data_IF_278535061811
#
_entry.id   IF_278535061811
#
_cell.length_a   1.000
_cell.length_b   1.000
_cell.length_c   1.000
_cell.angle_alpha   90.00
_cell.angle_beta   90.00
_cell.angle_gamma   90.00
#
_symmetry.space_group_name_H-M   'P 1'
#
loop_
_entity.id
_entity.type
_entity.pdbx_description
1 polymer ?
#
# COMPACT_ATOMS: atom_id res chain seq x y z
N UNK A 1 27.19 -17.08 -22.24
CA UNK A 1 26.54 -17.75 -21.26
C UNK A 1 26.18 -17.22 -20.39
N UNK A 2 24.86 -17.69 -19.29
CA UNK A 2 24.40 -16.58 -17.86
C UNK A 2 24.67 -17.54 -16.77
N UNK A 3 25.03 -16.36 -15.74
CA UNK A 3 24.73 -17.11 -14.41
C UNK A 3 23.73 -17.90 -13.48
N UNK A 4 23.79 -19.01 -13.46
CA UNK A 4 23.00 -19.52 -13.17
C UNK A 4 22.19 -18.95 -11.34
N UNK A 5 22.76 -18.30 -10.57
CA UNK A 5 21.82 -18.02 -9.80
C UNK A 5 21.69 -16.64 -10.04
N UNK A 6 21.93 -15.23 -10.32
CA UNK A 6 21.29 -14.06 -11.13
C UNK A 6 20.85 -13.61 -12.38
N UNK A 7 21.33 -15.01 -13.54
CA UNK A 7 20.86 -14.71 -14.72
C UNK A 7 21.46 -13.60 -15.40
N UNK A 8 22.44 -12.93 -15.10
CA UNK A 8 23.45 -11.94 -15.28
C UNK A 8 24.02 -12.75 -16.47
N UNK A 9 24.05 -11.96 -17.49
CA UNK A 9 24.86 -12.63 -19.37
C UNK A 9 26.65 -12.54 -18.79
N UNK A 10 27.17 -13.55 -19.10
CA UNK A 10 28.83 -13.88 -18.61
C UNK A 10 29.38 -13.72 -19.78
N UNK A 11 30.70 -13.49 -20.20
CA UNK A 11 31.66 -13.27 -21.28
C UNK A 11 32.14 -15.08 -21.36
N UNK A 12 32.37 -15.09 -22.56
CA UNK A 12 32.98 -16.44 -22.87
C UNK A 12 34.26 -16.51 -21.43
N UNK A 13 34.18 -17.85 -20.99
CA UNK A 13 35.06 -18.60 -20.21
C UNK A 13 35.10 -18.21 -18.92
N UNK A 14 33.97 -17.31 -18.50
CA UNK A 14 34.18 -16.65 -17.33
C UNK A 14 33.69 -17.99 -16.25
N UNK A 15 34.08 -18.55 -14.94
CA UNK A 15 33.45 -19.52 -14.26
C UNK A 15 33.17 -18.64 -13.03
N UNK A 16 33.18 -17.10 -12.67
CA UNK A 16 32.55 -16.55 -12.14
C UNK A 16 32.60 -15.39 -12.17
N UNK A 17 30.64 -14.93 -11.66
CA UNK A 17 30.14 -14.41 -12.40
C UNK A 17 30.53 -12.77 -11.80
N UNK A 18 30.96 -11.64 -12.35
CA UNK A 18 31.53 -10.07 -11.60
C UNK A 18 30.46 -9.11 -10.83
N UNK A 19 28.64 -9.99 -11.65
CA UNK A 19 27.59 -8.94 -10.89
C UNK A 19 27.14 -10.02 -9.18
N UNK A 20 27.32 -11.04 -9.26
CA UNK A 20 26.82 -11.67 -8.19
C UNK A 20 28.14 -12.16 -7.36
N UNK A 21 29.43 -12.28 -7.85
CA UNK A 21 30.49 -13.41 -7.24
C UNK A 21 30.28 -14.39 -7.12
N UNK A 22 29.15 -15.62 -7.67
CA UNK A 22 29.21 -16.98 -7.50
C UNK A 22 30.01 -17.80 -8.67
N UNK A 23 30.55 -18.79 -8.66
CA UNK A 23 31.01 -19.54 -9.63
C UNK A 23 30.55 -20.53 -9.94
N UNK A 24 30.46 -20.85 -11.21
CA UNK A 24 29.53 -21.88 -12.16
C UNK A 24 30.05 -23.10 -11.81
N UNK A 25 28.65 -24.04 -11.62
CA UNK A 25 29.15 -25.43 -11.21
C UNK A 25 29.19 -26.36 -13.12
N UNK A 26 29.29 -25.23 -14.00
CA UNK A 26 29.42 -26.31 -15.18
C UNK A 26 29.92 -27.51 -15.61
N UNK A 27 30.03 -28.35 -16.32
CA UNK A 27 30.91 -29.49 -16.26
C UNK A 27 31.66 -30.01 -15.03
N UNK A 28 31.76 -30.36 -13.89
CA UNK A 28 32.28 -30.94 -13.10
C UNK A 28 31.82 -32.56 -12.49
N UNK A 29 32.56 -33.09 -12.25
CA UNK A 29 32.03 -34.83 -11.71
C UNK A 29 30.93 -34.45 -10.57
N UNK A 30 29.87 -35.96 -10.73
CA UNK A 30 28.86 -36.18 -9.66
C UNK A 30 28.11 -34.50 -9.43
N UNK A 31 27.90 -33.83 -10.51
CA UNK A 31 26.47 -32.81 -10.36
C UNK A 31 24.77 -33.30 -10.67
N UNK A 32 23.63 -33.31 -10.11
CA UNK A 32 22.73 -33.67 -10.46
C UNK A 32 22.30 -32.25 -11.28
N UNK A 33 21.93 -33.01 -12.17
CA UNK A 33 21.21 -32.00 -13.29
C UNK A 33 19.65 -31.71 -13.59
N UNK A 34 18.93 -31.40 -14.22
CA UNK A 34 17.52 -31.12 -14.26
C UNK A 34 17.34 -30.26 -15.84
N UNK A 35 16.61 -30.81 -16.40
CA UNK A 35 16.30 -30.12 -17.57
C UNK A 35 15.19 -28.46 -17.77
N UNK A 36 15.79 -27.43 -18.64
CA UNK A 36 15.38 -26.73 -18.69
C UNK A 36 14.10 -26.24 -19.41
N UNK A 37 13.15 -25.54 -18.50
CA UNK A 37 12.06 -25.74 -18.90
C UNK A 37 11.48 -25.03 -20.68
N UNK A 38 12.48 -23.74 -21.25
CA UNK A 38 12.61 -23.73 -22.35
C UNK A 38 13.13 -23.98 -23.72
N UNK A 39 14.99 -24.48 -23.05
CA UNK A 39 15.64 -24.79 -24.22
C UNK A 39 16.03 -26.50 -23.59
N UNK A 40 15.44 -27.31 -23.08
CA UNK A 40 15.71 -28.64 -22.93
C UNK A 40 17.33 -28.95 -22.24
N UNK A 41 17.86 -28.21 -22.44
CA UNK A 41 19.42 -28.61 -22.18
C UNK A 41 19.86 -28.74 -20.57
N UNK A 42 20.81 -30.29 -20.57
CA UNK A 42 20.39 -30.34 -19.20
C UNK A 42 20.87 -29.11 -18.03
N UNK A 43 20.78 -28.40 -16.69
CA UNK A 43 21.31 -27.62 -16.19
C UNK A 43 21.18 -28.38 -14.63
N UNK A 44 22.33 -27.79 -13.70
CA UNK A 44 22.46 -27.86 -12.36
C UNK A 44 20.89 -27.69 -11.93
N UNK A 45 20.68 -28.82 -10.88
CA UNK A 45 19.37 -28.62 -9.71
C UNK A 45 18.93 -27.56 -9.49
N UNK A 46 20.24 -27.05 -8.58
CA UNK A 46 20.22 -26.09 -7.79
C UNK A 46 20.52 -24.66 -8.51
N UNK A 47 20.47 -24.28 -10.13
CA UNK A 47 20.21 -23.32 -10.92
C UNK A 47 18.89 -22.89 -10.74
N UNK A 48 18.75 -21.48 -10.36
CA UNK A 48 17.72 -20.55 -10.19
C UNK A 48 17.41 -20.06 -11.55
N UNK A 49 18.56 -20.03 -12.56
CA UNK A 49 18.34 -19.46 -13.88
C UNK A 49 19.25 -20.06 -15.13
N UNK A 50 18.48 -20.91 -16.00
CA UNK A 50 19.35 -21.40 -17.28
C UNK A 50 20.67 -20.77 -18.00
N UNK A 51 21.80 -21.58 -17.64
CA UNK A 51 23.11 -20.80 -18.19
C UNK A 51 22.72 -20.54 -19.54
N UNK A 52 22.30 -21.19 -20.37
CA UNK A 52 21.80 -21.45 -22.00
C UNK A 52 21.65 -20.35 -22.69
N UNK A 53 20.16 -20.06 -22.24
CA UNK A 53 19.18 -19.03 -22.31
C UNK A 53 18.71 -18.50 -21.23
N UNK A 54 19.13 -18.31 -19.95
CA UNK A 54 18.72 -16.95 -19.50
C UNK A 54 17.79 -16.98 -18.69
N UNK A 55 17.26 -18.32 -18.67
CA UNK A 55 15.52 -18.04 -18.53
C UNK A 55 15.24 -18.55 -16.85
N UNK A 56 14.67 -18.41 -16.47
CA UNK A 56 14.15 -18.19 -15.01
C UNK A 56 13.55 -20.12 -14.51
N UNK A 57 13.83 -20.47 -14.01
CA UNK A 57 13.45 -21.52 -13.51
C UNK A 57 12.77 -21.96 -12.16
N UNK A 58 12.70 -20.85 -11.51
CA UNK A 58 11.86 -21.02 -9.96
C UNK A 58 10.41 -20.99 -10.49
N UNK A 59 10.00 -22.38 -10.13
CA UNK A 59 7.88 -22.34 -9.93
C UNK A 59 7.61 -21.40 -8.61
N UNK A 60 7.47 -20.06 -8.49
CA UNK A 60 6.77 -19.31 -7.71
C UNK A 60 5.01 -20.13 -7.25
N UNK A 61 4.51 -20.86 -6.89
CA UNK A 61 3.58 -21.57 -6.29
C UNK A 61 3.14 -20.73 -5.61
N UNK A 62 2.09 -19.45 -5.79
CA UNK A 62 1.35 -18.66 -5.33
C UNK A 62 0.23 -18.99 -4.94
N UNK A 63 0.18 -19.58 -3.90
CA UNK A 63 -1.18 -20.13 -2.97
C UNK A 63 -1.93 -18.51 -2.76
N UNK A 64 -3.29 -18.22 -3.26
CA UNK A 64 -3.88 -17.53 -3.03
C UNK A 64 -4.60 -17.65 -1.67
N UNK A 65 -4.85 -17.17 -0.88
CA UNK A 65 -5.13 -16.63 0.86
C UNK A 65 -6.44 -17.11 0.59
N UNK A 66 -7.01 -17.93 0.75
CA UNK A 66 -8.95 -18.15 0.66
C UNK A 66 -9.45 -16.97 1.25
N UNK A 67 -10.30 -16.40 0.77
CA UNK A 67 -10.87 -15.22 1.17
C UNK A 67 -11.80 -14.87 1.90
N UNK A 68 -12.21 -16.41 2.52
CA UNK A 68 -13.71 -16.27 3.76
C UNK A 68 -12.85 -17.23 4.81
N UNK A 69 -11.74 -16.80 5.37
CA UNK A 69 -11.11 -17.67 6.90
C UNK A 69 -11.33 -16.07 7.77
N UNK A 70 -12.23 -16.04 8.70
CA UNK A 70 -12.01 -15.31 9.20
C UNK A 70 -10.97 -15.42 10.17
N UNK A 71 -9.86 -13.88 10.03
CA UNK A 71 -8.61 -13.77 10.80
C UNK A 71 -9.02 -13.56 12.46
N UNK A 72 -8.41 -14.65 13.16
CA UNK A 72 -9.19 -14.65 14.70
C UNK A 72 -8.79 -13.61 15.07
N UNK A 73 -9.70 -12.77 15.49
CA UNK A 73 -9.34 -11.56 15.75
C UNK A 73 -8.89 -11.43 17.86
N UNK A 74 -7.52 -11.93 17.35
CA UNK A 74 -6.65 -11.51 18.77
C UNK A 74 -7.00 -9.86 18.66
N UNK A 75 -7.87 -9.18 19.42
CA UNK A 75 -7.66 -7.66 20.17
C UNK A 75 -6.55 -7.39 20.57
N UNK A 76 -5.51 -6.32 20.11
CA UNK A 76 -4.47 -5.83 20.43
C UNK A 76 -4.62 -4.60 20.66
N UNK A 77 -5.78 -4.40 21.78
CA UNK A 77 -5.79 -3.08 22.11
C UNK A 77 -4.85 -2.72 22.87
N UNK A 78 -3.93 -2.03 21.82
CA UNK A 78 -2.59 -1.57 23.07
C UNK A 78 -1.17 -1.18 22.06
N UNK A 79 -1.25 -0.95 21.08
CA UNK A 79 -0.17 -1.09 20.11
C UNK A 79 0.62 0.18 19.71
N UNK A 80 0.95 0.86 20.88
CA UNK A 80 2.15 1.69 20.34
C UNK A 80 3.67 1.24 21.15
N UNK A 81 3.15 1.18 22.89
CA UNK A 81 4.13 0.81 23.73
C UNK A 81 4.72 -0.80 23.76
N UNK A 82 3.41 -1.58 23.74
CA UNK A 82 3.68 -3.06 23.95
C UNK A 82 4.49 -3.89 22.88
N UNK A 83 4.87 -3.25 21.52
CA UNK A 83 5.46 -4.35 20.60
C UNK A 83 6.45 -3.68 20.68
N UNK A 84 7.07 -2.83 21.03
CA UNK A 84 9.03 -2.54 21.25
C UNK A 84 9.31 -3.52 22.09
N UNK A 85 8.58 -3.57 23.49
CA UNK A 85 9.22 -4.85 24.70
C UNK A 85 9.37 -5.80 23.67
N UNK A 86 8.20 -6.55 22.91
CA UNK A 86 8.15 -8.04 22.38
C UNK A 86 9.61 -8.13 21.34
N UNK A 87 9.66 -7.16 20.80
CA UNK A 87 10.44 -6.73 19.51
C UNK A 87 11.98 -6.65 20.22
N UNK A 88 12.03 -5.58 21.52
CA UNK A 88 13.16 -5.58 21.84
C UNK A 88 13.75 -6.85 22.29
N UNK A 89 12.90 -7.71 23.13
CA UNK A 89 12.75 -9.08 23.55
C UNK A 89 13.73 -9.99 22.20
N UNK A 90 12.84 -10.02 20.78
CA UNK A 90 13.43 -10.82 20.08
C UNK A 90 14.89 -10.61 19.64
N UNK A 91 14.72 -8.89 19.25
CA UNK A 91 16.36 -8.67 19.12
C UNK A 91 17.26 -9.50 20.09
N UNK A 92 17.38 -8.91 21.21
CA UNK A 92 17.62 -9.63 22.36
C UNK A 92 18.40 -11.08 22.08
N UNK A 93 17.12 -12.06 21.93
CA UNK A 93 17.45 -12.89 21.86
C UNK A 93 18.25 -14.03 20.46
N UNK A 94 18.04 -12.96 19.32
CA UNK A 94 18.85 -13.18 18.04
C UNK A 94 20.45 -12.52 18.18
N UNK A 95 20.33 -11.51 18.96
CA UNK A 95 21.74 -11.17 19.40
C UNK A 95 22.78 -12.20 19.99
N UNK A 96 21.70 -12.79 20.73
CA UNK A 96 22.21 -13.67 21.44
C UNK A 96 22.43 -15.54 20.89
N UNK A 97 22.00 -15.57 19.93
CA UNK A 97 22.04 -16.26 18.63
C UNK A 97 23.12 -16.00 17.67
N UNK A 98 23.64 -14.96 17.72
CA UNK A 98 24.97 -14.67 16.91
C UNK A 98 24.39 -13.76 15.55
N UNK A 99 23.11 -13.72 15.49
CA UNK A 99 22.72 -12.88 13.96
C UNK A 99 22.63 -11.58 14.61
N UNK A 100 22.91 -10.89 13.79
CA UNK A 100 22.96 -9.46 13.19
C UNK A 100 21.78 -8.94 12.58
N UNK A 101 21.02 -8.46 13.63
CA UNK A 101 19.48 -8.17 13.05
C UNK A 101 19.45 -6.18 12.83
N UNK A 102 19.37 -6.12 11.89
CA UNK A 102 19.59 -4.66 12.28
C UNK A 102 17.68 -4.58 11.71
N UNK A 103 16.90 -3.51 12.92
CA UNK A 103 16.05 -3.07 12.78
C UNK A 103 15.70 -1.65 11.63
N UNK A 104 15.28 -2.09 10.45
CA UNK A 104 14.97 -0.82 9.59
C UNK A 104 13.69 -0.12 10.34
N UNK A 105 14.14 0.81 10.85
CA UNK A 105 13.41 1.72 11.17
C UNK A 105 12.53 2.31 9.55
N UNK A 106 11.14 2.59 9.31
CA UNK A 106 10.07 2.97 8.57
C UNK A 106 10.32 4.29 9.08
N UNK A 107 10.67 4.78 7.54
CA UNK A 107 10.44 6.43 7.19
C UNK A 107 8.79 6.91 7.94
N UNK A 108 9.11 7.88 9.11
CA UNK A 108 7.72 8.21 9.33
C UNK A 108 6.83 8.51 8.30
N UNK A 109 7.05 9.05 7.50
CA UNK A 109 6.35 9.18 6.24
C UNK A 109 5.65 8.31 5.82
N UNK A 110 5.75 6.86 5.95
CA UNK A 110 5.50 5.75 4.82
C UNK A 110 4.92 4.90 5.99
N UNK A 111 4.39 5.75 7.27
CA UNK A 111 3.34 5.26 8.57
C UNK A 111 2.21 5.00 7.83
N UNK A 112 1.54 3.91 7.72
CA UNK A 112 -0.07 3.39 7.09
C UNK A 112 -0.49 4.50 8.66
N UNK A 113 -2.17 4.81 8.08
CA UNK A 113 -3.22 5.37 8.88
C UNK A 113 -3.42 4.17 10.17
N UNK A 114 -3.68 5.11 11.12
CA UNK A 114 -4.10 3.56 12.49
C UNK A 114 -5.46 2.68 11.76
N UNK A 115 -4.93 1.75 11.45
CA UNK A 115 -5.96 0.10 11.20
C UNK A 115 -7.51 0.59 11.97
N UNK A 116 -7.13 1.10 13.08
CA UNK A 116 -8.48 1.42 13.98
C UNK A 116 -8.86 3.37 14.51
N UNK A 117 -9.07 4.16 13.62
CA UNK A 117 -9.28 5.27 13.74
C UNK A 117 -9.95 5.87 15.23
N UNK A 118 -9.47 6.44 16.34
CA UNK A 118 -10.93 6.52 17.32
C UNK A 118 -10.55 7.83 18.04
N UNK A 119 -11.39 8.16 18.91
CA UNK A 119 -11.24 9.72 19.36
C UNK A 119 -9.41 9.78 20.46
N UNK A 120 -9.76 9.33 21.19
CA UNK A 120 -8.36 9.27 21.74
C UNK A 120 -6.89 9.10 21.39
N UNK A 121 -7.02 7.67 20.58
CA UNK A 121 -5.54 7.63 20.00
C UNK A 121 -5.35 8.68 18.76
N UNK A 122 -6.09 9.01 18.43
CA UNK A 122 -6.01 10.32 17.04
C UNK A 122 -5.95 11.25 17.28
N UNK A 123 -6.15 11.69 18.70
CA UNK A 123 -6.17 13.12 19.62
C UNK A 123 -4.59 13.33 20.33
N UNK A 124 -4.47 11.90 20.57
CA UNK A 124 -3.33 12.01 21.17
C UNK A 124 -1.57 11.59 20.23
N UNK A 125 -2.28 11.31 19.29
CA UNK A 125 -1.56 11.11 17.99
C UNK A 125 -0.93 12.74 17.60
N UNK A 126 -2.38 13.90 17.16
CA UNK A 126 -2.10 15.13 16.73
C UNK A 126 -1.74 15.80 17.69
N UNK A 127 -1.58 15.65 18.97
CA UNK A 127 -1.18 16.25 19.93
C UNK A 127 0.41 15.92 20.33
N UNK A 128 1.09 14.63 19.90
CA UNK A 128 2.23 13.98 20.38
C UNK A 128 3.11 14.63 18.68
N UNK A 129 2.74 14.83 17.80
CA UNK A 129 3.54 14.84 16.58
C UNK A 129 2.64 16.71 16.01
N UNK A 130 2.16 17.25 16.84
CA UNK A 130 1.95 18.93 16.05
C UNK A 130 3.04 19.64 15.73
N UNK A 131 4.41 19.10 15.95
CA UNK A 131 5.48 20.29 15.54
C UNK A 131 6.52 19.22 14.89
N UNK A 132 5.40 18.37 14.12
CA UNK A 132 6.52 17.49 13.44
C UNK A 132 5.72 17.65 11.93
N UNK A 133 5.93 18.08 10.39
CA UNK A 133 5.39 18.39 9.75
C UNK A 133 5.57 16.94 8.42
N UNK A 134 6.35 15.87 8.69
CA UNK A 134 6.71 14.59 8.30
C UNK A 134 5.55 13.91 8.84
N UNK A 135 5.08 12.89 7.68
CA UNK A 135 3.90 11.74 8.33
C UNK A 135 2.69 11.71 7.77
N UNK A 136 2.34 10.62 7.32
CA UNK A 136 0.68 10.34 6.43
C UNK A 136 -0.48 10.46 8.05
N UNK A 137 -1.49 11.03 7.16
CA UNK A 137 -2.45 11.62 7.87
C UNK A 137 -3.87 10.49 7.58
N UNK A 138 -4.36 9.89 7.82
CA UNK A 138 -5.35 9.12 7.01
C UNK A 138 -7.12 10.03 7.50
N UNK A 139 -8.33 9.75 6.67
CA UNK A 139 -8.94 10.68 6.90
C UNK A 139 -10.10 10.57 7.94
N UNK A 140 -9.92 9.17 8.57
CA UNK A 140 -10.82 9.25 9.50
C UNK A 140 -9.78 9.53 10.92
N UNK A 141 -8.35 9.53 11.09
CA UNK A 141 -7.86 9.82 12.07
C UNK A 141 -7.75 11.55 11.87
N UNK A 142 -7.32 11.82 11.10
CA UNK A 142 -7.55 13.83 11.08
C UNK A 142 -9.19 14.00 11.84
N UNK A 143 -10.07 13.38 11.21
CA UNK A 143 -11.64 14.00 11.73
C UNK A 143 -11.35 13.59 13.17
N UNK A 144 -10.89 12.19 13.92
CA UNK A 144 -11.07 11.99 15.41
C UNK A 144 -10.12 12.71 15.52
N UNK A 145 -9.24 13.10 15.26
CA UNK A 145 -7.87 14.28 16.30
C UNK A 145 -8.67 15.51 16.27
N UNK A 146 -9.07 15.80 15.21
CA UNK A 146 -10.02 17.16 14.97
C UNK A 146 -10.96 17.66 15.74
N UNK A 147 -11.79 16.53 15.58
CA UNK A 147 -12.99 16.41 16.92
C UNK A 147 -12.85 16.34 18.44
N UNK A 148 -11.30 15.29 18.53
CA UNK A 148 -10.84 15.27 19.79
C UNK A 148 -10.45 16.32 20.53
N UNK A 149 -9.74 17.15 19.61
CA UNK A 149 -9.02 18.61 19.88
C UNK A 149 -10.34 19.74 20.02
N UNK A 150 -11.20 19.28 19.37
CA UNK A 150 -12.23 20.48 19.62
C UNK A 150 -12.87 20.25 20.97
N UNK A 151 -13.11 19.23 21.44
CA UNK A 151 -13.85 18.80 22.55
C UNK A 151 -12.72 19.37 23.92
N UNK A 152 -11.46 18.77 23.49
CA UNK A 152 -10.70 19.15 24.52
C UNK A 152 -10.68 20.81 24.84
N UNK A 153 -10.50 21.51 23.63
CA UNK A 153 -10.61 22.85 23.93
C UNK A 153 -11.87 23.79 24.21
N UNK A 154 -12.81 23.24 24.02
CA UNK A 154 -14.10 23.53 24.77
C UNK A 154 -14.12 23.19 26.41
N UNK A 155 -13.53 22.04 26.99
CA UNK A 155 -13.23 21.54 28.31
C UNK A 155 -12.64 22.34 28.89
N UNK A 156 -11.43 22.80 28.31
CA UNK A 156 -10.43 23.78 28.79
C UNK A 156 -10.66 25.08 29.01
N UNK A 157 -11.38 25.61 27.64
CA UNK A 157 -12.10 26.99 28.32
C UNK A 157 -13.46 26.77 29.27
N UNK A 158 -13.97 25.95 29.01
CA UNK A 158 -15.14 26.08 30.50
C UNK A 158 -14.52 25.92 31.62
N UNK A 159 -13.07 24.76 32.03
CA UNK A 159 -12.45 24.91 33.41
C UNK A 159 -11.97 26.71 33.74
N UNK A 160 -11.25 26.92 32.38
CA UNK A 160 -10.67 28.05 32.34
C UNK A 160 -12.09 29.51 32.93
N UNK A 161 -12.76 29.63 32.37
CA UNK A 161 -13.99 30.38 33.00
C UNK A 161 -14.56 30.38 34.50
N UNK A 162 -14.48 29.09 34.85
CA UNK A 162 -14.65 28.39 36.10
C UNK A 162 -13.91 28.81 37.38
N UNK A 163 -12.69 28.73 37.13
CA UNK A 163 -11.76 29.04 37.85
C UNK A 163 -10.53 30.13 38.25
N UNK A 164 -11.08 30.68 37.09
CA UNK A 164 -10.42 32.10 36.66
C UNK A 164 -11.04 33.15 36.97
N UNK A 165 -10.93 33.95 37.94
CA UNK A 165 -11.66 35.46 38.30
C UNK A 165 -10.77 36.42 38.08
N UNK A 166 -9.68 36.25 38.00
CA UNK A 166 -9.36 37.28 37.03
C UNK A 166 -8.99 38.24 35.79
N UNK A 167 -9.26 38.78 35.42
CA UNK A 167 -9.83 39.20 33.87
C UNK A 167 -8.93 39.02 32.71
N UNK A 168 -7.36 39.95 33.08
CA UNK A 168 -6.10 40.15 32.73
C UNK A 168 -5.28 38.44 32.83
N UNK A 169 -6.13 37.67 33.70
CA UNK A 169 -4.93 36.74 33.60
C UNK A 169 -5.91 35.14 32.84
N UNK A 170 -7.56 35.73 32.98
CA UNK A 170 -8.07 34.79 31.95
C UNK A 170 -8.07 35.03 30.68
N UNK A 171 -7.88 36.47 30.11
CA UNK A 171 -7.16 36.83 28.75
C UNK A 171 -6.08 36.06 28.28
N UNK A 172 -5.18 36.44 28.97
CA UNK A 172 -3.95 35.47 28.79
C UNK A 172 -3.76 34.35 28.60
N UNK A 173 -4.65 33.40 29.52
CA UNK A 173 -4.71 31.83 29.53
C UNK A 173 -5.49 31.50 28.62
N UNK A 174 -6.63 32.05 28.01
CA UNK A 174 -7.49 32.06 26.56
C UNK A 174 -6.59 31.76 25.53
N UNK A 175 -5.74 33.55 25.17
CA UNK A 175 -4.67 33.54 24.26
C UNK A 175 -3.63 32.52 24.49
N UNK A 176 -3.07 32.13 25.15
CA UNK A 176 -2.23 30.78 25.23
C UNK A 176 -2.96 29.26 24.80
N UNK A 177 -4.02 29.18 25.41
CA UNK A 177 -4.96 28.19 24.82
C UNK A 177 -5.30 27.57 23.72
N UNK A 178 -5.83 29.24 23.11
CA UNK A 178 -5.94 29.15 21.76
C UNK A 178 -4.66 28.55 21.00
N UNK A 179 -3.46 29.20 20.88
CA UNK A 179 -1.99 29.20 20.03
C UNK A 179 -2.03 27.53 20.71
N UNK A 180 -2.07 26.95 21.47
CA UNK A 180 -1.73 25.29 22.10
C UNK A 180 -2.63 24.67 20.97
N UNK A 181 -3.96 25.47 20.85
CA UNK A 181 -4.72 24.37 20.04
C UNK A 181 -4.47 24.37 18.28
N UNK A 182 -4.03 25.50 18.42
CA UNK A 182 -3.92 26.11 16.54
C UNK A 182 -2.40 25.57 16.05
N UNK A 183 -1.73 25.06 17.17
CA UNK A 183 -0.41 24.54 16.10
C UNK A 183 -0.80 22.78 15.73
N UNK A 184 -1.32 22.16 16.99
CA UNK A 184 -1.68 20.65 16.23
C UNK A 184 -2.35 20.88 15.42
N UNK A 185 -3.74 21.83 15.14
CA UNK A 185 -4.58 21.74 14.29
C UNK A 185 -3.91 22.31 12.77
N UNK A 186 -3.39 22.89 13.12
CA UNK A 186 -3.00 23.40 11.91
C UNK A 186 -1.98 22.58 10.91
N UNK A 187 -0.48 21.85 11.38
CA UNK A 187 0.37 21.11 11.66
C UNK A 187 -0.80 19.84 10.99
N UNK A 188 -1.57 19.64 11.48
CA UNK A 188 -2.65 18.49 10.54
C UNK A 188 -3.37 18.80 9.13
N UNK A 189 -3.84 19.98 9.48
CA UNK A 189 -4.07 20.36 7.96
C UNK A 189 -3.38 19.96 7.23
N UNK A 190 -1.90 20.70 7.04
CA UNK A 190 -0.98 21.05 6.04
C UNK A 190 -0.89 19.58 5.74
N UNK A 191 -0.39 18.78 6.29
CA UNK A 191 -0.45 17.24 6.16
C UNK A 191 -1.35 16.66 5.69
N UNK A 192 -2.99 17.08 5.74
CA UNK A 192 -3.95 16.31 4.98
C UNK A 192 -4.05 16.89 3.82
N UNK A 193 -3.67 18.09 3.60
CA UNK A 193 -3.82 18.56 2.24
C UNK A 193 -2.47 18.21 1.48
N UNK A 194 -1.55 17.63 1.92
CA UNK A 194 -0.33 17.06 0.89
C UNK A 194 -1.19 15.33 0.73
N UNK A 195 -1.69 15.13 1.86
CA UNK A 195 -2.05 13.29 1.75
C UNK A 195 -3.10 13.65 0.19
N UNK A 196 -4.32 14.87 0.93
CA UNK A 196 -5.03 14.57 -0.58
C UNK A 196 -4.41 15.11 -1.85
N UNK A 197 -3.61 16.11 -2.10
CA UNK A 197 -2.70 16.25 -2.92
C UNK A 197 -3.12 17.65 -3.57
N UNK A 198 -3.57 18.36 -2.41
CA UNK A 198 -4.14 19.76 -2.56
C UNK A 198 -2.91 20.16 -2.37
N UNK A 199 -2.38 21.65 -3.23
CA UNK A 199 -1.71 22.63 -2.77
C UNK A 199 -1.94 23.09 -1.65
N UNK A 200 -0.64 22.77 -1.00
CA UNK A 200 -0.68 23.89 0.61
C UNK A 200 -0.75 25.16 0.56
N UNK A 201 -0.20 25.68 -0.51
CA UNK A 201 -0.72 27.47 -0.25
C UNK A 201 -2.21 27.86 -0.03
N UNK A 202 -3.72 26.93 -0.59
CA UNK A 202 -4.73 26.98 -0.06
C UNK A 202 -4.36 26.82 1.57
N UNK A 203 -3.74 26.52 2.39
CA UNK A 203 -3.82 26.83 3.87
C UNK A 203 -3.66 28.31 4.41
N UNK A 204 -3.14 29.32 3.43
CA UNK A 204 -3.69 30.92 3.88
C UNK A 204 -5.09 31.46 3.68
N UNK A 205 -5.66 30.13 3.03
CA UNK A 205 -7.27 31.11 3.45
C UNK A 205 -7.64 30.97 4.52
N UNK A 206 -7.22 29.71 5.76
CA UNK A 206 -7.27 29.90 6.99
C UNK A 206 -7.49 30.68 7.80
N UNK A 207 -6.47 31.66 7.30
CA UNK A 207 -6.74 33.26 7.97
C UNK A 207 -7.88 34.18 8.26
N UNK A 208 -8.93 33.55 6.67
CA UNK A 208 -10.09 34.34 6.67
C UNK A 208 -11.22 33.72 7.93
N UNK A 209 -11.41 34.50 9.04
CA UNK A 209 -12.34 33.90 10.02
C UNK A 209 -13.89 33.23 9.56
N UNK A 210 -14.08 32.53 10.07
CA UNK A 210 -14.91 31.85 9.74
C UNK A 210 -15.40 30.73 8.37
N UNK A 211 -14.91 31.36 7.27
CA UNK A 211 -15.20 31.15 5.77
C UNK A 211 -14.01 30.18 4.97
N UNK A 212 -12.55 30.38 6.51
CA UNK A 212 -11.53 30.03 6.01
C UNK A 212 -11.69 28.92 6.46
N UNK A 213 -11.84 28.30 7.42
CA UNK A 213 -11.74 26.88 8.23
C UNK A 213 -13.03 26.29 7.57
N UNK A 214 -14.13 26.61 7.04
CA UNK A 214 -14.78 25.44 6.09
C UNK A 214 -14.21 25.33 5.08
N UNK A 215 -13.94 26.30 4.10
CA UNK A 215 -12.71 25.65 3.26
C UNK A 215 -11.54 24.87 3.34
N UNK A 216 -11.24 24.71 4.35
CA UNK A 216 -9.82 24.16 5.07
C UNK A 216 -10.73 22.24 5.26
N UNK A 217 -11.96 22.55 5.77
CA UNK A 217 -12.31 20.99 5.87
C UNK A 217 -12.96 20.60 4.98
N UNK A 218 -13.58 21.35 3.80
CA UNK A 218 -14.21 21.04 2.58
C UNK A 218 -13.15 20.53 1.84
N UNK A 219 -12.07 20.68 1.68
CA UNK A 219 -10.46 19.92 1.51
C UNK A 219 -9.72 18.93 1.78
N UNK A 220 -9.79 19.14 3.18
CA UNK A 220 -10.11 17.52 4.32
C UNK A 220 -10.64 16.76 4.18
N UNK A 221 -11.80 17.12 3.54
CA UNK A 221 -12.63 15.79 3.27
C UNK A 221 -12.69 15.14 2.31
N UNK A 222 -11.60 15.29 0.99
CA UNK A 222 -11.09 14.75 -0.20
C UNK A 222 -10.52 13.17 0.37
N UNK A 223 -10.84 11.89 -0.26
CA UNK A 223 -9.63 10.64 0.22
C UNK A 223 -8.27 10.94 -0.26
N UNK A 224 -7.35 10.27 0.34
CA UNK A 224 -5.51 10.76 -0.31
C UNK A 224 -5.60 10.16 -1.88
N UNK A 225 -4.86 11.04 -2.24
CA UNK A 225 -4.16 10.73 -3.77
C UNK A 225 -3.75 9.32 -3.99
N UNK A 226 -3.02 8.94 -3.35
CA UNK A 226 -2.57 7.39 -3.47
C UNK A 226 -4.07 6.09 -3.49
N UNK A 227 -4.68 6.61 -2.26
CA UNK A 227 -6.09 5.69 -2.77
C UNK A 227 -7.03 6.37 -3.59
N UNK A 228 -7.08 7.23 -3.97
CA UNK A 228 -7.67 7.45 -5.60
C UNK A 228 -7.15 6.94 -6.93
N UNK A 229 -5.92 6.99 -6.34
CA UNK A 229 -5.25 6.70 -7.75
C UNK A 229 -5.15 4.75 -7.72
N UNK A 230 -4.70 4.40 -6.49
CA UNK A 230 -5.29 2.65 -6.71
C UNK A 230 -6.72 2.33 -6.99
N UNK A 231 -7.59 2.89 -6.65
CA UNK A 231 -9.10 2.70 -7.15
C UNK A 231 -9.49 2.95 -8.19
N UNK A 232 -8.71 4.55 -8.86
CA UNK A 232 -8.89 4.28 -10.70
C UNK A 232 -7.81 3.05 -11.59
N UNK A 233 -7.39 2.91 -10.86
CA UNK A 233 -6.84 1.40 -11.64
C UNK A 233 -7.40 0.09 -11.57
N UNK A 234 -8.20 0.09 -10.15
CA UNK A 234 -9.13 -0.99 -10.10
C UNK A 234 -10.20 -0.87 -11.17
N UNK A 235 -10.76 -0.11 -11.39
CA UNK A 235 -12.12 0.49 -12.18
C UNK A 235 -11.45 0.22 -13.55
N UNK A 236 -10.24 1.22 -14.06
CA UNK A 236 -9.86 0.75 -15.35
C UNK A 236 -9.48 -1.06 -15.48
N UNK A 237 -9.31 -1.74 -14.65
CA UNK A 237 -9.16 -3.47 -14.51
C UNK A 237 -10.35 -4.21 -14.87
N UNK A 238 -11.55 -3.76 -14.01
CA UNK A 238 -12.52 -3.73 -13.79
C UNK A 238 -13.22 -3.73 -15.29
N UNK A 239 -13.15 -2.56 -16.04
CA UNK A 239 -13.57 -2.21 -17.09
C UNK A 239 -12.95 -2.94 -18.55
N UNK A 240 -11.55 -3.42 -18.54
CA UNK A 240 -10.98 -4.23 -19.14
C UNK A 240 -11.43 -5.63 -19.28
N UNK A 241 -11.94 -6.34 -17.84
CA UNK A 241 -12.01 -7.71 -18.21
C UNK A 241 -13.68 -7.85 -18.19
N UNK A 242 -14.44 -6.82 -18.13
CA UNK A 242 -15.73 -6.83 -18.75
C UNK A 242 -15.37 -6.38 -21.01
N UNK A 243 -14.60 -5.61 -20.89
CA UNK A 243 -14.57 -5.76 -22.41
C UNK A 243 -14.24 -6.84 -22.72
N UNK A 244 -13.48 -7.81 -22.40
CA UNK A 244 -13.03 -8.94 -22.54
C UNK A 244 -13.82 -9.58 -22.75
N UNK A 245 -14.96 -9.83 -21.50
CA UNK A 245 -16.08 -10.82 -21.26
C UNK A 245 -17.21 -9.86 -22.54
N UNK A 246 -17.28 -9.58 -23.07
CA UNK A 246 -18.04 -8.68 -23.90
C UNK A 246 -17.43 -9.22 -25.06
N UNK A 247 -16.68 -8.83 -25.47
CA UNK A 247 -15.62 -9.44 -26.80
C UNK A 247 -16.09 -10.57 -27.43
N UNK A 248 -15.54 -11.67 -26.12
CA UNK A 248 -15.46 -13.16 -26.32
C UNK A 248 -17.34 -13.28 -26.16
N UNK A 249 -17.86 -12.86 -26.03
CA UNK A 249 -20.03 -13.16 -26.13
C UNK A 249 -20.21 -12.71 -27.53
N UNK A 250 -20.09 -11.90 -28.13
CA UNK A 250 -19.90 -11.28 -29.24
C UNK A 250 -19.22 -12.11 -30.70
N UNK A 251 -17.81 -12.83 -30.11
CA UNK A 251 -17.37 -13.67 -30.81
C UNK A 251 -18.14 -15.19 -30.82
N UNK A 252 -18.34 -15.58 -29.40
CA UNK A 252 -19.53 -16.81 -29.85
C UNK A 252 -20.80 -16.38 -30.27
N UNK A 253 -21.40 -15.86 -30.42
CA UNK A 253 -22.75 -15.13 -31.15
C UNK A 253 -22.73 -15.60 -32.69
N UNK A 254 -21.22 -14.48 -33.43
CA UNK A 254 -21.10 -14.90 -34.32
C UNK A 254 -21.06 -16.10 -35.02
N UNK A 255 -19.93 -16.72 -34.29
CA UNK A 255 -20.08 -18.26 -34.67
C UNK A 255 -20.89 -19.41 -34.72
N UNK A 256 -22.09 -18.80 -33.92
CA UNK A 256 -23.35 -19.49 -33.60
C UNK A 256 -24.06 -18.78 -35.39
N UNK A 257 -24.14 -17.67 -35.47
CA UNK A 257 -24.65 -16.73 -36.79
C UNK A 257 -24.20 -18.03 -37.79
N UNK A 258 -22.96 -17.63 -37.89
CA UNK A 258 -22.58 -18.44 -38.95
C UNK A 258 -22.47 -19.81 -39.10
N UNK A 259 -22.34 -20.85 -37.92
CA UNK A 259 -22.81 -22.08 -38.28
C UNK A 259 -24.34 -22.50 -38.34
N UNK A 260 -25.39 -21.65 -38.31
CA UNK A 260 -26.91 -21.51 -38.70
C UNK A 260 -26.87 -21.39 -40.43
N UNK A 261 -25.93 -20.29 -40.98
CA UNK A 261 -26.42 -19.91 -41.75
C UNK A 261 -25.87 -21.37 -43.28
N UNK A 262 -24.47 -21.80 -42.85
CA UNK A 262 -23.90 -22.86 -43.36
C UNK A 262 -24.73 -24.22 -43.74
N UNK A 263 -25.75 -24.25 -42.70
CA UNK A 263 -26.63 -25.29 -42.52
C UNK A 263 -27.86 -25.11 -43.34
N UNK A 264 -28.07 -23.56 -43.62
CA UNK A 264 -29.39 -23.82 -44.66
C UNK A 264 -28.71 -23.64 -46.04
N UNK A 265 -27.13 -23.43 -46.67
CA UNK A 265 -27.04 -23.77 -47.92
C UNK A 265 -26.90 -24.96 -48.27
N UNK A 266 -26.77 -26.25 -46.97
CA UNK A 266 -26.83 -27.53 -47.47
C UNK A 266 -28.15 -28.19 -47.53
N UNK A 267 -28.92 -27.84 -47.36
CA UNK A 267 -30.84 -28.15 -47.36
C UNK A 267 -31.05 -27.44 -48.47
N UNK A 268 -30.90 -26.40 -48.93
CA UNK A 268 -31.01 -26.01 -50.48
C UNK A 268 -30.36 -26.77 -51.95
N UNK A 269 -29.03 -27.13 -51.14
CA UNK A 269 -28.79 -28.00 -52.44
C UNK A 269 -29.40 -29.37 -52.35
N UNK A 270 -29.68 -30.14 -51.37
CA UNK A 270 -30.94 -31.24 -51.79
C UNK A 270 -31.90 -31.53 -52.35
N UNK A 271 -32.34 -30.03 -52.62
CA UNK A 271 -34.33 -30.01 -53.34
C UNK A 271 -33.76 -29.79 -54.82
N UNK A 272 -32.42 -29.73 -55.27
CA UNK A 272 -32.21 -29.44 -56.42
C UNK A 272 -32.48 -30.68 -57.59
N UNK A 273 -32.09 -31.50 -56.72
CA UNK A 273 -31.57 -32.97 -57.70
C UNK A 273 -32.87 -33.91 -57.18
N UNK A 274 -33.81 -33.65 -57.60
CA UNK A 274 -35.49 -34.37 -58.08
C UNK A 274 -35.78 -34.04 -59.17
N UNK A 275 -35.82 -35.07 -59.78
CA UNK A 275 -36.14 -35.19 -61.03
C UNK A 275 -37.73 -34.91 -61.54
#
# INVERSE_FOLDING_TARGET
>A
MYCQKCGHQLDDNQQQCAFCGTVQELGQPNIETKKCKKCERDIPVNANYCSYCGMDQALIVWKERPQDEPEPEKTIAGLDDASNSELNNLVANMKKAGIEVRVIKRDPKDLPPHKRPGLINSTRRLLRDSFKVQGRMGLADYWWGYLGMVILLLVVIELLMSFVKNTTLLELLLLVTTVVYFVPTFTASIRRFRDAGVPVGYMILRFIPFVGELIIWFFALRPSLEVRQQMEKEIERQLEQLKRQYDEQNHEHKDEQDAQDDKSDDDDKHHQDQP
#
